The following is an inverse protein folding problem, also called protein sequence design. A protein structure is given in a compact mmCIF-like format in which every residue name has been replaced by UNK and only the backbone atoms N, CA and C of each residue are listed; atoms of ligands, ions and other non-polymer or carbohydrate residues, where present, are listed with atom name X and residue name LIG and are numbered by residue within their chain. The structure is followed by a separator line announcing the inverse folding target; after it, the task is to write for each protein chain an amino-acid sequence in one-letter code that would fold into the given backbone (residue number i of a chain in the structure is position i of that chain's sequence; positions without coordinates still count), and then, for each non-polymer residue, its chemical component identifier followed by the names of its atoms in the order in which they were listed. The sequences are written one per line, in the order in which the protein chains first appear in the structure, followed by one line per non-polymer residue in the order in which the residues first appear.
data_IF_189408435718
#
_entry.id   IF_189408435718
#
_cell.length_a   1.000
_cell.length_b   1.000
_cell.length_c   1.000
_cell.angle_alpha   90.00
_cell.angle_beta   90.00
_cell.angle_gamma   90.00
#
_symmetry.space_group_name_H-M   'P 1'
#
loop_
_entity.id
_entity.type
_entity.pdbx_description
1 polymer ?
#
# COMPACT_ATOMS: atom_id res chain seq x y z
N UNK A 1 -34.28 32.64 0.53
CA UNK A 1 -34.00 31.69 -0.07
C UNK A 1 -32.61 31.06 0.69
N UNK A 2 -32.82 30.00 1.55
CA UNK A 2 -31.40 29.48 2.11
C UNK A 2 -31.02 28.51 0.96
N UNK A 3 -29.63 28.98 0.37
CA UNK A 3 -28.38 28.08 -0.54
C UNK A 3 -27.80 26.77 0.19
N UNK A 4 -28.65 25.93 -0.10
CA UNK A 4 -27.98 24.67 1.06
C UNK A 4 -26.70 24.26 -0.18
N UNK A 5 -25.65 25.13 0.50
CA UNK A 5 -24.63 24.29 -0.13
C UNK A 5 -24.62 22.67 0.09
N UNK A 6 -25.05 21.37 -0.77
CA UNK A 6 -24.20 20.50 -0.75
C UNK A 6 -22.35 20.45 -0.56
N UNK A 7 -22.31 20.14 0.57
CA UNK A 7 -20.97 19.57 0.32
C UNK A 7 -20.76 18.97 -0.12
N UNK A 8 -20.48 18.60 -1.27
CA UNK A 8 -19.59 17.53 -2.25
C UNK A 8 -18.89 16.64 -1.61
N UNK A 9 -19.04 15.05 -0.51
CA UNK A 9 -18.40 14.59 0.25
C UNK A 9 -17.55 14.00 -0.68
N UNK A 10 -16.32 14.32 -0.69
CA UNK A 10 -15.06 13.90 -1.93
C UNK A 10 -14.90 12.35 -1.23
N UNK A 11 -15.23 11.43 -1.91
CA UNK A 11 -15.44 10.22 -1.34
C UNK A 11 -13.38 9.72 -1.86
N UNK A 12 -13.19 8.77 -0.97
CA UNK A 12 -12.15 8.26 -0.50
C UNK A 12 -11.69 7.60 -2.03
N UNK A 13 -10.38 8.45 -2.27
CA UNK A 13 -9.66 7.59 -4.17
C UNK A 13 -9.61 6.17 -3.69
N UNK A 14 -9.82 5.46 -4.87
CA UNK A 14 -9.13 4.28 -5.37
C UNK A 14 -8.39 3.80 -6.33
N UNK A 15 -7.49 2.96 -5.68
CA UNK A 15 -6.09 2.81 -6.78
C UNK A 15 -6.17 1.74 -6.92
N UNK A 16 -4.97 0.72 -7.92
CA UNK A 16 -4.89 -0.24 -8.24
C UNK A 16 -3.36 -1.01 -8.28
N UNK A 17 -2.87 -1.96 -8.40
CA UNK A 17 -1.60 -2.53 -8.69
C UNK A 17 -2.14 -3.54 -9.79
N UNK A 18 -2.01 -4.01 -10.83
CA UNK A 18 -1.74 -5.08 -12.07
C UNK A 18 -0.66 -6.24 -11.08
N UNK A 19 -0.90 -7.24 -10.77
CA UNK A 19 -0.02 -7.99 -10.28
C UNK A 19 0.33 -9.43 -11.25
N UNK A 20 1.75 -9.56 -11.63
CA UNK A 20 2.21 -10.52 -12.18
C UNK A 20 3.28 -11.66 -11.16
N UNK A 21 3.05 -12.67 -11.11
CA UNK A 21 3.71 -13.79 -10.21
C UNK A 21 4.61 -14.64 -11.41
N UNK A 22 5.77 -14.76 -10.91
CA UNK A 22 6.78 -15.43 -12.29
C UNK A 22 6.69 -14.35 -13.86
N UNK A 23 5.99 -15.02 -14.56
CA UNK A 23 5.72 -14.58 -15.94
C UNK A 23 3.91 -14.67 -15.84
N UNK A 24 3.61 -15.03 -15.00
CA UNK A 24 1.99 -15.08 -14.95
C UNK A 24 0.93 -13.87 -14.43
N UNK A 25 0.21 -13.45 -15.44
CA UNK A 25 -0.92 -12.30 -15.00
C UNK A 25 -1.30 -12.93 -14.24
N UNK A 26 -1.50 -12.16 -13.08
CA UNK A 26 -2.72 -12.40 -12.04
C UNK A 26 -4.38 -11.91 -11.58
N UNK A 27 -4.13 -10.68 -12.40
CA UNK A 27 -5.32 -9.58 -12.03
C UNK A 27 -5.00 -8.21 -11.00
N UNK A 28 -5.74 -7.65 -11.27
CA UNK A 28 -5.82 -6.88 -10.58
C UNK A 28 -6.47 -6.31 -9.16
N UNK A 29 -5.56 -6.16 -8.26
CA UNK A 29 -5.81 -5.58 -6.55
C UNK A 29 -6.55 -3.88 -6.60
N UNK A 30 -7.53 -4.03 -6.43
CA UNK A 30 -7.57 -2.36 -6.12
C UNK A 30 -8.51 -1.91 -4.45
N UNK A 31 -7.85 -0.98 -4.45
CA UNK A 31 -7.53 -0.60 -2.45
C UNK A 31 -8.17 1.06 -2.39
N UNK A 32 -9.14 0.81 -1.76
CA UNK A 32 -9.50 2.34 -1.35
C UNK A 32 -8.60 2.89 -0.24
N UNK A 33 -8.37 3.81 -0.35
CA UNK A 33 -7.32 4.93 0.38
C UNK A 33 -8.08 5.73 1.83
N UNK A 34 -8.09 5.53 2.97
CA UNK A 34 -8.86 6.01 3.93
C UNK A 34 -8.25 8.31 4.20
N UNK A 35 -8.37 8.63 2.67
CA UNK A 35 -8.14 9.86 2.79
C UNK A 35 -8.91 10.82 3.78
N UNK A 36 -9.89 10.55 4.49
CA UNK A 36 -10.94 10.97 5.57
C UNK A 36 -10.36 10.70 7.20
N UNK A 37 -9.39 9.60 7.04
CA UNK A 37 -9.03 9.32 8.69
C UNK A 37 -7.52 9.87 8.41
N UNK A 38 -7.21 9.07 7.03
CA UNK A 38 -5.65 9.59 7.12
C UNK A 38 -5.00 10.25 6.35
N UNK A 39 -5.76 11.27 5.81
CA UNK A 39 -5.14 12.49 4.78
C UNK A 39 -3.53 12.23 3.90
N UNK A 40 -2.60 12.65 5.16
CA UNK A 40 -1.65 12.46 4.57
C UNK A 40 -0.92 11.57 4.14
N UNK A 41 -0.92 10.27 4.95
CA UNK A 41 -0.57 8.68 4.71
C UNK A 41 -1.52 8.26 3.45
N UNK A 42 -2.80 8.61 3.30
CA UNK A 42 -3.53 8.04 1.96
C UNK A 42 -2.83 9.14 0.36
N UNK A 43 -2.56 10.16 0.94
CA UNK A 43 -2.23 10.78 -0.36
C UNK A 43 -0.68 10.51 -0.66
N UNK A 44 0.56 10.39 0.19
CA UNK A 44 1.69 9.60 -0.31
C UNK A 44 1.30 8.09 -1.17
N UNK A 45 0.25 7.38 -0.58
CA UNK A 45 0.29 6.27 -1.38
C UNK A 45 -0.22 5.88 -2.49
N UNK A 46 -1.36 7.29 -2.92
CA UNK A 46 -2.24 7.37 -4.07
C UNK A 46 -1.25 8.13 -5.40
N UNK A 47 -0.16 9.14 -4.53
CA UNK A 47 1.09 9.63 -5.30
C UNK A 47 1.99 8.70 -6.09
N UNK A 48 2.14 7.46 -4.88
CA UNK A 48 3.14 6.73 -5.30
C UNK A 48 2.79 5.69 -6.53
N UNK A 49 1.06 5.03 -6.27
CA UNK A 49 0.72 4.75 -7.63
C UNK A 49 0.45 5.33 -8.59
N UNK A 50 0.66 6.44 -8.87
CA UNK A 50 0.25 7.20 -10.01
C UNK A 50 1.38 7.80 -10.19
N UNK A 51 2.96 7.81 -9.57
CA UNK A 51 4.11 8.31 -10.12
C UNK A 51 4.25 9.78 -10.76
N UNK A 52 2.96 10.66 -10.41
CA UNK A 52 3.09 12.17 -10.40
C UNK A 52 4.15 12.75 -9.88
N UNK A 53 4.41 12.56 -8.88
CA UNK A 53 5.81 13.52 -8.33
C UNK A 53 7.19 13.18 -8.82
N UNK A 54 7.37 12.36 -9.73
CA UNK A 54 8.53 12.59 -10.61
C UNK A 54 9.37 11.68 -9.97
N UNK A 55 11.31 12.20 -10.02
CA UNK A 55 11.87 11.45 -9.35
C UNK A 55 12.28 12.00 -7.65
N UNK A 56 12.56 11.11 -6.90
CA UNK A 56 12.85 11.15 -5.61
C UNK A 56 14.29 11.57 -5.29
N UNK A 57 14.10 11.64 -3.79
CA UNK A 57 16.07 12.22 -3.57
C UNK A 57 17.04 11.28 -3.54
N UNK A 58 16.36 9.95 -3.45
CA UNK A 58 17.27 8.43 -3.83
C UNK A 58 17.44 8.71 -5.00
N UNK A 59 17.13 9.41 -6.12
CA UNK A 59 17.23 9.34 -7.30
C UNK A 59 16.51 8.12 -8.84
N UNK A 60 15.70 7.85 -7.79
CA UNK A 60 14.97 6.93 -8.31
C UNK A 60 13.42 7.36 -8.40
N UNK A 61 12.33 7.06 -9.38
CA UNK A 61 10.90 7.30 -9.50
C UNK A 61 10.22 7.31 -8.18
N UNK A 62 9.34 8.11 -7.88
CA UNK A 62 8.77 7.55 -6.15
C UNK A 62 7.37 7.16 -7.38
N UNK A 63 7.49 5.88 -7.75
CA UNK A 63 6.55 4.85 -8.06
C UNK A 63 6.77 3.55 -7.94
N UNK A 64 5.47 2.96 -7.30
CA UNK A 64 5.13 1.28 -7.16
C UNK A 64 5.58 0.50 -8.44
N UNK A 65 5.37 1.13 -9.75
CA UNK A 65 4.99 0.64 -11.06
C UNK A 65 6.24 -0.11 -11.07
N UNK A 66 6.35 -1.38 -11.38
CA UNK A 66 7.88 -2.21 -11.45
C UNK A 66 8.83 -2.69 -10.22
N UNK A 67 8.23 -2.54 -8.88
CA UNK A 67 8.29 -3.19 -7.48
C UNK A 67 7.92 -4.06 -7.38
N UNK A 68 8.58 -4.90 -6.44
CA UNK A 68 7.92 -6.70 -6.03
C UNK A 68 7.67 -6.19 -4.24
N UNK A 69 6.66 -7.08 -4.21
CA UNK A 69 6.40 -7.51 -3.03
C UNK A 69 7.78 -8.55 -2.84
N UNK A 70 8.31 -8.06 -1.80
CA UNK A 70 9.76 -8.98 -1.28
C UNK A 70 9.86 -9.85 0.10
N UNK A 71 8.49 -9.10 0.52
CA UNK A 71 8.53 -10.24 2.25
C UNK A 71 6.71 -10.62 1.98
N UNK A 72 6.43 -12.15 1.77
CA UNK A 72 4.97 -12.24 2.05
C UNK A 72 5.10 -14.00 2.98
N UNK A 73 4.52 -13.30 4.09
CA UNK A 73 4.36 -14.68 5.18
C UNK A 73 2.98 -15.07 5.07
N UNK A 74 2.73 -16.51 4.60
CA UNK A 74 0.90 -16.94 4.78
C UNK A 74 0.43 -16.35 5.98
N UNK A 75 -0.30 -16.37 6.12
CA UNK A 75 -1.68 -16.31 7.36
C UNK A 75 -0.98 -14.79 7.99
N UNK A 76 -0.03 -13.78 7.36
CA UNK A 76 0.06 -12.97 8.18
C UNK A 76 0.04 -11.41 7.42
N UNK A 77 0.84 -11.39 6.21
CA UNK A 77 0.50 -9.97 5.15
C UNK A 77 1.69 -10.67 4.09
N UNK A 78 1.53 -9.37 2.87
CA UNK A 78 2.49 -9.42 2.13
C UNK A 78 2.95 -7.62 1.98
N UNK A 79 4.26 -7.47 1.85
CA UNK A 79 4.63 -6.48 2.33
C UNK A 79 5.59 -6.12 1.05
N UNK A 80 5.39 -4.91 0.47
CA UNK A 80 6.18 -4.42 -0.53
C UNK A 80 6.65 -2.71 -0.80
N UNK A 81 6.94 -2.33 -1.85
CA UNK A 81 6.96 -0.70 -1.85
C UNK A 81 8.23 0.18 -1.79
N UNK A 82 9.17 -1.21 -1.67
CA UNK A 82 10.63 -0.83 -1.92
C UNK A 82 11.26 -0.78 -3.33
N UNK A 83 10.77 0.60 -4.16
CA UNK A 83 11.13 1.16 -4.97
C UNK A 83 12.73 0.95 -5.16
N UNK A 84 13.42 1.58 -4.48
CA UNK A 84 14.70 1.94 -4.64
C UNK A 84 15.81 1.33 -4.56
N UNK A 85 15.43 0.04 -3.87
CA UNK A 85 16.46 -1.53 -3.55
C UNK A 85 15.60 -2.78 -3.80
N UNK A 86 14.32 -2.63 -3.28
CA UNK A 86 13.82 -4.45 -3.50
C UNK A 86 14.10 -5.35 -2.75
N UNK A 87 14.69 -4.74 -1.61
CA UNK A 87 14.60 -5.76 -0.32
C UNK A 87 14.41 -5.58 0.72
N UNK A 88 13.72 -4.51 1.24
CA UNK A 88 13.34 -3.86 2.35
C UNK A 88 13.84 -3.00 3.25
N UNK A 89 15.35 -2.44 2.47
CA UNK A 89 15.98 -1.64 3.14
C UNK A 89 15.60 -0.27 2.38
N UNK A 90 14.96 -0.04 1.63
CA UNK A 90 15.05 1.38 0.88
C UNK A 90 13.11 2.00 0.71
N UNK A 91 13.02 2.06 -0.24
CA UNK A 91 11.58 3.12 0.33
C UNK A 91 12.03 4.69 0.54
N UNK A 92 10.89 5.09 -0.41
CA UNK A 92 11.19 6.51 0.28
C UNK A 92 9.46 7.83 0.16
N UNK A 93 9.05 8.36 1.03
CA UNK A 93 8.01 9.14 0.76
C UNK A 93 7.73 9.68 -0.17
N UNK A 94 6.55 10.90 -0.59
CA UNK A 94 6.66 11.59 -1.18
C UNK A 94 6.64 13.03 -0.64
N UNK A 95 7.01 12.94 0.92
CA UNK A 95 7.46 14.22 1.61
C UNK A 95 8.97 14.27 2.00
N UNK A 96 9.80 13.53 0.77
CA UNK A 96 11.25 12.97 1.70
C UNK A 96 11.24 11.83 1.84
N UNK A 97 12.36 11.88 2.82
CA UNK A 97 12.91 10.24 3.38
C UNK A 97 12.03 9.76 4.38
N UNK A 98 11.44 10.06 5.13
CA UNK A 98 10.44 9.66 6.24
C UNK A 98 9.56 10.93 6.73
N UNK A 99 8.15 10.20 7.06
CA UNK A 99 6.94 11.22 7.72
C UNK A 99 6.35 10.36 8.70
N UNK A 100 6.11 11.34 10.00
CA UNK A 100 5.46 10.67 10.93
C UNK A 100 4.08 9.93 11.02
N UNK A 101 3.72 9.39 11.77
CA UNK A 101 2.76 8.66 11.85
C UNK A 101 1.76 9.33 12.01
N UNK A 102 0.46 9.22 11.28
CA UNK A 102 -0.35 10.83 11.71
C UNK A 102 -1.29 10.03 12.19
N UNK A 103 -1.58 8.97 12.70
CA UNK A 103 -2.33 8.42 13.67
C UNK A 103 -3.07 6.96 14.28
N UNK A 104 -3.14 6.67 14.97
CA UNK A 104 -3.54 5.24 15.03
C UNK A 104 -5.38 4.63 15.20
N UNK A 105 -5.97 5.47 15.03
CA UNK A 105 -7.63 5.53 14.87
C UNK A 105 -7.88 4.10 14.15
N UNK A 106 -7.59 3.50 13.33
CA UNK A 106 -8.03 2.38 12.73
C UNK A 106 -6.83 0.89 13.01
N UNK A 107 -8.01 0.01 12.94
CA UNK A 107 -6.96 -1.39 13.53
C UNK A 107 -7.00 -2.41 12.55
N UNK A 108 -5.76 -3.26 12.42
CA UNK A 108 -5.70 -4.73 12.20
C UNK A 108 -6.74 -5.34 12.07
N UNK A 109 -7.86 -5.06 11.75
CA UNK A 109 -9.30 -6.27 11.88
C UNK A 109 -9.41 -7.61 11.12
N UNK A 110 -8.39 -7.41 9.82
CA UNK A 110 -8.64 -8.80 9.22
C UNK A 110 -7.94 -8.71 8.04
N UNK A 111 -8.56 -9.60 6.73
CA UNK A 111 -7.66 -9.64 5.84
C UNK A 111 -7.97 -8.52 4.61
N UNK A 112 -7.25 -8.22 4.17
CA UNK A 112 -7.51 -6.70 3.29
C UNK A 112 -7.14 -5.41 3.87
N UNK A 113 -6.87 -5.24 4.71
CA UNK A 113 -6.17 -4.50 5.65
C UNK A 113 -4.96 -3.65 4.81
N UNK A 114 -4.95 -2.37 4.63
CA UNK A 114 -3.58 -1.74 4.24
C UNK A 114 -2.80 -1.07 5.43
N UNK A 115 -1.82 -1.11 5.03
CA UNK A 115 -0.98 -0.17 6.63
C UNK A 115 0.46 0.03 6.29
N UNK A 116 1.04 1.06 7.20
CA UNK A 116 2.50 1.66 6.42
C UNK A 116 3.17 0.12 7.26
N UNK A 117 4.12 -0.30 6.42
CA UNK A 117 5.59 -0.77 6.87
C UNK A 117 6.33 0.50 7.66
N UNK A 118 7.43 0.40 8.51
CA UNK A 118 8.46 1.06 9.28
C UNK A 118 9.15 0.50 10.32
N UNK A 119 10.53 1.33 10.50
CA UNK A 119 11.47 1.06 11.63
C UNK A 119 11.43 1.48 12.99
N UNK A 120 9.93 1.62 13.45
CA UNK A 120 10.25 2.03 14.64
C UNK A 120 8.88 3.32 14.60
N UNK A 121 8.88 4.45 15.26
CA UNK A 121 7.74 5.64 15.13
C UNK A 121 8.21 6.47 14.70
N UNK A 122 7.10 7.05 13.62
CA UNK A 122 8.03 8.01 13.00
C UNK A 122 8.62 7.57 11.55
N UNK A 123 8.33 6.75 11.52
CA UNK A 123 9.73 6.40 9.77
C UNK A 123 9.04 5.65 8.90
N UNK A 124 7.76 6.10 8.46
CA UNK A 124 7.09 5.68 7.22
C UNK A 124 7.73 6.42 5.85
N UNK A 125 7.97 5.45 5.09
CA UNK A 125 8.66 5.94 3.48
C UNK A 125 7.51 5.60 2.64
N UNK A 126 7.39 4.85 2.03
CA UNK A 126 7.26 3.91 0.82
C UNK A 126 6.59 2.32 1.08
N UNK A 127 7.55 1.63 1.70
CA UNK A 127 6.73 0.15 2.42
C UNK A 127 5.72 0.24 3.07
N UNK A 128 4.63 -0.82 2.46
CA UNK A 128 3.50 -0.98 2.71
C UNK A 128 2.97 -2.39 3.03
N UNK A 129 1.91 -2.85 3.76
CA UNK A 129 1.99 -4.52 3.60
C UNK A 129 0.15 -4.22 3.69
N UNK A 130 -0.15 -5.40 2.89
CA UNK A 130 -1.76 -5.95 2.51
C UNK A 130 -1.93 -7.48 4.10
N UNK A 131 -2.85 -7.15 4.62
CA UNK A 131 -2.87 -8.22 6.00
C UNK A 131 -3.87 -9.09 5.11
N UNK A 132 -3.18 -10.47 5.43
CA UNK A 132 -4.16 -11.85 5.25
C UNK A 132 -4.58 -12.31 6.37
N UNK A 133 -4.62 -11.74 7.82
CA UNK A 133 -5.64 -11.95 8.81
C UNK A 133 -5.61 -10.80 9.96
N UNK A 134 -6.25 -11.37 10.93
CA UNK A 134 -6.09 -10.11 11.88
C UNK A 134 -4.62 -10.26 12.07
N UNK A 135 -4.16 -9.09 13.01
CA UNK A 135 -3.00 -8.51 13.22
C UNK A 135 -3.16 -7.41 14.15
N UNK A 136 -3.66 -8.07 15.68
CA UNK A 136 -3.54 -7.02 16.53
C UNK A 136 -2.48 -6.78 17.03
N UNK A 137 -1.70 -7.12 17.04
CA UNK A 137 -0.47 -7.12 17.59
C UNK A 137 0.26 -5.87 17.51
N UNK A 138 0.10 -5.28 15.61
CA UNK A 138 0.23 -4.11 15.25
C UNK A 138 -0.30 -3.04 15.48
N UNK A 139 -1.44 -2.94 16.06
CA UNK A 139 -2.27 -1.82 16.64
C UNK A 139 -1.08 -0.30 17.32
N UNK A 140 -1.52 0.46 17.08
CA UNK A 140 -0.84 1.56 17.57
C UNK A 140 0.70 1.74 17.26
N UNK A 141 0.83 0.69 16.19
CA UNK A 141 2.63 0.97 16.18
C UNK A 141 2.70 1.25 14.82
N UNK A 142 1.86 0.66 13.67
CA UNK A 142 1.66 0.85 12.08
C UNK A 142 0.53 1.53 11.69
N UNK A 143 0.41 2.61 11.31
CA UNK A 143 -1.24 3.58 10.53
C UNK A 143 -1.80 2.19 9.56
N UNK A 144 -2.78 2.38 9.52
CA UNK A 144 -3.88 1.54 8.77
C UNK A 144 -4.77 2.66 7.99
N UNK A 145 -4.37 2.96 6.73
CA UNK A 145 -4.74 3.70 6.14
C UNK A 145 -6.06 3.61 4.43
N UNK A 146 -6.07 2.11 4.67
CA UNK A 146 -7.02 1.96 3.35
C UNK A 146 -6.94 0.54 3.59
N UNK A 147 -7.81 -0.50 2.54
CA UNK A 147 -8.45 -1.54 2.69
C UNK A 147 -8.44 -2.52 1.30
N UNK A 148 -8.21 -3.12 0.95
CA UNK A 148 -8.57 -4.24 -0.49
C UNK A 148 -10.39 -3.99 -0.49
N UNK A 149 -10.48 -3.19 -2.00
CA UNK A 149 -12.07 -3.86 -2.05
C UNK A 149 -12.58 -4.26 -3.26
N UNK A 150 -11.43 -4.80 -4.41
CA UNK A 150 -11.59 -6.03 -4.98
C UNK A 150 -10.55 -6.25 -5.46
N UNK A 151 -10.41 -7.84 -5.82
CA UNK A 151 -9.16 -8.48 -6.24
C UNK A 151 -8.65 -9.19 -5.05
N UNK A 152 -8.93 -9.48 -4.24
CA UNK A 152 -8.30 -9.84 -3.06
C UNK A 152 -8.16 -11.24 -3.38
N UNK A 153 -8.72 -12.08 -4.11
CA UNK A 153 -8.76 -13.51 -4.88
C UNK A 153 -6.74 -13.65 -5.28
N UNK A 154 -6.17 -12.32 -5.95
CA UNK A 154 -4.88 -12.15 -6.32
C UNK A 154 -3.81 -12.14 -5.29
N UNK A 155 -4.46 -10.99 -4.13
CA UNK A 155 -4.13 -11.37 -2.96
C UNK A 155 -3.40 -12.87 -2.01
N UNK A 156 -4.57 -13.71 -2.53
CA UNK A 156 -4.35 -15.05 -1.80
C UNK A 156 -3.68 -15.86 -2.71
N UNK A 157 -3.08 -15.69 -4.29
CA UNK A 157 -2.26 -16.35 -4.93
C UNK A 157 -1.38 -15.67 -4.72
N UNK A 158 -0.90 -14.72 -4.36
CA UNK A 158 0.46 -13.70 -3.92
C UNK A 158 0.84 -14.61 -2.44
N UNK A 159 -0.38 -15.40 -1.86
CA UNK A 159 0.11 -15.69 0.00
C UNK A 159 0.56 -16.91 -0.36
N UNK A 160 0.38 -17.47 -1.75
CA UNK A 160 0.93 -19.24 -2.24
C UNK A 160 2.28 -19.23 -2.13
N UNK A 161 2.90 -18.17 -2.52
CA UNK A 161 4.12 -17.97 -3.36
C UNK A 161 4.97 -17.80 -2.11
N UNK A 162 4.78 -17.27 -0.66
CA UNK A 162 5.60 -16.84 0.42
C UNK A 162 5.65 -17.51 1.08
N UNK A 163 6.58 -17.50 2.50
CA UNK A 163 7.05 -18.64 3.15
C UNK A 163 6.72 -18.25 4.75
N UNK A 164 7.26 -19.01 5.97
CA UNK A 164 7.29 -18.16 7.17
C UNK A 164 8.65 -17.55 7.59
N UNK A 165 9.67 -17.64 6.26
CA UNK A 165 10.67 -16.36 6.11
C UNK A 165 10.31 -14.84 5.74
N UNK A 166 9.37 -15.19 4.84
CA UNK A 166 9.02 -14.33 4.06
C UNK A 166 9.31 -14.23 2.83
N UNK A 167 10.42 -15.14 2.18
CA UNK A 167 11.09 -15.19 1.15
C UNK A 167 10.08 -16.39 0.35
N UNK A 168 9.77 -15.27 -0.88
CA UNK A 168 8.79 -15.71 -2.10
C UNK A 168 9.86 -17.42 -2.82
N UNK A 169 9.06 -17.73 -3.57
CA UNK A 169 9.38 -18.79 -4.35
C UNK A 169 9.43 -18.63 -5.79
N UNK A 170 8.74 -17.47 -5.91
CA UNK A 170 8.68 -16.72 -7.88
C UNK A 170 8.74 -15.16 -7.26
N UNK A 171 8.87 -14.54 -8.43
CA UNK A 171 8.86 -12.71 -7.79
C UNK A 171 6.99 -12.37 -8.11
N UNK A 172 7.04 -11.69 -7.67
CA UNK A 172 5.69 -10.77 -7.32
C UNK A 172 5.80 -9.49 -7.49
N UNK A 173 5.47 -9.18 -8.67
CA UNK A 173 5.64 -7.85 -9.53
C UNK A 173 4.55 -7.37 -9.74
N UNK A 174 4.44 -5.69 -9.29
CA UNK A 174 3.53 -4.75 -9.39
C UNK A 174 3.77 -4.42 -11.05
N UNK A 175 3.42 -4.49 -12.18
CA UNK A 175 3.28 -4.81 -13.51
C UNK A 175 2.49 -3.02 -13.69
N UNK A 176 1.58 -2.61 -13.41
CA UNK A 176 1.19 -1.73 -13.45
C UNK A 176 0.36 -0.73 -12.35
N UNK A 177 0.16 0.12 -11.83
CA UNK A 177 -0.25 0.63 -11.06
C UNK A 177 -0.80 2.03 -10.93
N UNK A 178 -1.64 2.82 -10.80
CA UNK A 178 -2.18 3.92 -10.97
C UNK A 178 -3.88 4.05 -9.66
N UNK A 179 -4.20 5.11 -10.08
CA UNK A 179 -5.71 5.79 -9.62
C UNK A 179 -6.72 5.39 -10.34
N UNK A 180 -7.68 5.05 -10.05
CA UNK A 180 -9.02 4.84 -10.40
C UNK A 180 -9.85 5.64 -10.61
N UNK A 181 -10.37 6.52 -11.73
CA UNK A 181 -10.87 7.45 -12.24
C UNK A 181 -12.68 7.27 -11.03
N UNK A 182 -12.66 8.48 -10.56
CA UNK A 182 -14.34 8.17 -10.49
C UNK A 182 -15.51 8.63 -11.52
N UNK A 183 -16.20 7.83 -11.36
CA UNK A 183 -17.22 7.50 -12.10
C UNK A 183 -18.81 7.93 -11.31
#
# INVERSE_FOLDING_TARGET
MKILSVACKMSNPKVFFDIVIGKMKMGRVVMELYKDVTPKTAENFRALCTGEKGIGVSGKPLHYKGSTFHRIIPSFMCQGGDFTRGNGTGGESIYGAKFADENFKLKHTGPGILSMANAGPNTNGSQFFICTDKTPWLDGKHVVFGKVVDGYSVVKEMEKVGSDSGTTSQPVAIEDSGELSEN
#
